data_IF_562048219969
#
_entry.id   IF_562048219969
#
_cell.length_a   1.000
_cell.length_b   1.000
_cell.length_c   1.000
_cell.angle_alpha   90.00
_cell.angle_beta   90.00
_cell.angle_gamma   90.00
#
_symmetry.space_group_name_H-M   'P 1'
#
loop_
_entity.id
_entity.type
_entity.pdbx_description
1 polymer ?
#
# COMPACT_ATOMS: atom_id res chain seq x y z
N UNK A 1 -13.16 14.55 4.43
CA UNK A 1 -12.21 14.05 3.45
C UNK A 1 -12.31 12.85 3.38
N UNK A 2 -12.11 11.85 2.67
CA UNK A 2 -11.89 10.49 2.90
C UNK A 2 -10.36 10.38 2.65
N UNK A 3 -9.39 9.95 3.84
CA UNK A 3 -7.89 9.41 3.82
C UNK A 3 -7.81 7.87 2.84
N UNK A 4 -6.99 8.05 2.28
CA UNK A 4 -6.56 6.25 1.19
C UNK A 4 -5.18 6.52 1.17
N UNK A 5 -4.83 5.09 1.55
CA UNK A 5 -3.28 4.91 0.61
C UNK A 5 -3.20 4.72 -0.77
N UNK A 6 -2.80 4.88 -1.48
CA UNK A 6 -3.12 4.86 -3.16
C UNK A 6 -1.78 3.67 -3.35
N UNK A 7 -1.92 3.00 -3.94
CA UNK A 7 -1.02 2.12 -4.97
C UNK A 7 -1.42 1.64 -6.30
N UNK A 8 -0.10 2.28 -7.24
CA UNK A 8 0.35 1.83 -8.52
C UNK A 8 0.95 0.76 -8.79
N UNK A 9 0.65 -0.63 -8.35
CA UNK A 9 1.28 -2.36 -8.95
C UNK A 9 1.00 -2.23 -10.24
N UNK A 10 2.67 -2.46 -10.85
CA UNK A 10 3.10 -2.64 -12.21
C UNK A 10 3.38 -3.84 -12.21
N UNK A 11 2.13 -4.96 -12.53
CA UNK A 11 2.73 -6.34 -12.14
C UNK A 11 3.00 -6.74 -13.75
N UNK A 12 4.22 -8.14 -13.59
CA UNK A 12 4.51 -8.73 -15.31
C UNK A 12 3.29 -9.57 -15.51
N UNK A 13 2.50 -10.52 -14.55
CA UNK A 13 1.87 -11.49 -14.45
C UNK A 13 0.50 -11.66 -13.22
N UNK A 14 -0.41 -11.94 -13.56
CA UNK A 14 -1.44 -12.37 -12.43
C UNK A 14 -0.76 -12.51 -11.15
N UNK A 15 -1.41 -12.03 -10.06
CA UNK A 15 -1.10 -12.32 -8.91
C UNK A 15 -2.13 -11.91 -7.21
N UNK A 16 -1.22 -11.79 -6.31
CA UNK A 16 -2.22 -10.98 -4.79
C UNK A 16 -1.62 -10.19 -4.40
N UNK A 17 -2.13 -9.26 -4.46
CA UNK A 17 -1.23 -8.05 -3.52
C UNK A 17 -2.30 -7.80 -2.74
N UNK A 18 -1.73 -7.77 -1.23
CA UNK A 18 -2.36 -7.24 -0.12
C UNK A 18 -1.84 -5.93 0.40
N UNK A 19 -2.42 -5.06 0.63
CA UNK A 19 -2.10 -3.72 1.27
C UNK A 19 -1.91 -3.52 2.56
N UNK A 20 -1.01 -3.09 3.58
CA UNK A 20 -1.86 -2.21 4.61
C UNK A 20 -1.33 -0.89 4.79
N UNK A 21 -2.33 -0.11 5.72
CA UNK A 21 -2.19 0.84 6.45
C UNK A 21 -2.96 1.10 7.66
N UNK A 22 -1.34 1.18 8.62
CA UNK A 22 -2.26 0.82 10.31
C UNK A 22 -2.92 -0.78 10.61
N UNK A 23 -3.89 -0.23 11.12
CA UNK A 23 -4.56 -1.90 11.25
C UNK A 23 -5.67 -2.59 10.23
N UNK A 24 -5.82 -1.39 9.14
CA UNK A 24 -6.16 -1.79 7.47
C UNK A 24 -5.28 -2.62 7.05
N UNK A 25 -6.36 -3.83 6.49
CA UNK A 25 -5.86 -4.90 5.16
C UNK A 25 -6.18 -5.03 4.58
N UNK A 26 -6.24 -5.22 3.33
CA UNK A 26 -6.80 -5.61 1.87
C UNK A 26 -5.94 -6.33 1.28
N UNK A 27 -6.67 -7.68 0.35
CA UNK A 27 -6.12 -8.08 -0.47
C UNK A 27 -6.46 -7.65 -2.06
N UNK A 28 -5.80 -7.95 -2.95
CA UNK A 28 -6.45 -7.71 -4.45
C UNK A 28 -5.98 -8.63 -5.59
N UNK A 29 -6.32 -9.51 -6.59
CA UNK A 29 -6.47 -10.25 -7.66
C UNK A 29 -6.01 -8.88 -8.21
N UNK A 30 -4.65 -9.12 -9.19
CA UNK A 30 -4.07 -7.93 -10.33
C UNK A 30 -3.57 -9.26 -11.39
N UNK A 31 -3.59 -8.26 -12.42
CA UNK A 31 -3.72 -8.89 -13.52
C UNK A 31 -1.73 -8.35 -14.48
N UNK A 32 -1.37 -8.78 -14.93
CA UNK A 32 -0.64 -8.22 -16.11
C UNK A 32 -0.21 -6.78 -16.69
N UNK A 33 0.61 -6.28 -16.50
CA UNK A 33 -0.15 -4.26 -16.98
C UNK A 33 -0.08 -3.36 -15.32
N UNK A 34 -0.90 -2.55 -15.29
CA UNK A 34 -1.14 -1.30 -14.56
C UNK A 34 -2.16 -1.57 -13.61
N UNK A 35 -2.30 -1.80 -12.55
CA UNK A 35 -3.17 -1.67 -11.47
C UNK A 35 -3.66 -0.45 -10.63
N UNK A 36 -4.60 0.00 -10.50
CA UNK A 36 -4.99 1.54 -9.79
C UNK A 36 -5.53 0.98 -8.10
N UNK A 37 -4.99 0.80 -6.75
CA UNK A 37 -5.95 0.16 -5.93
C UNK A 37 -5.98 1.59 -5.28
N UNK A 38 -7.13 1.32 -3.87
CA UNK A 38 -6.97 2.44 -2.77
C UNK A 38 -7.18 1.37 -1.46
N UNK A 39 -6.77 1.52 -0.36
CA UNK A 39 -6.98 1.61 0.82
C UNK A 39 -7.63 1.98 1.78
N UNK A 40 -8.27 2.15 2.80
CA UNK A 40 -8.49 3.05 3.63
C UNK A 40 -7.52 3.36 4.55
N UNK A 41 -7.25 4.48 5.06
CA UNK A 41 -6.23 5.12 5.68
C UNK A 41 -5.86 4.74 6.89
N UNK A 42 -5.17 4.33 7.57
CA UNK A 42 -4.90 4.16 9.21
C UNK A 42 -4.12 4.60 9.74
N UNK A 43 -3.59 4.93 10.41
CA UNK A 43 -3.00 5.34 11.91
C UNK A 43 -1.89 4.13 12.14
N UNK A 44 -0.61 4.49 11.59
CA UNK A 44 0.68 3.70 12.15
C UNK A 44 1.37 3.80 10.38
N UNK A 45 2.51 2.77 10.40
CA UNK A 45 2.67 2.69 8.71
C UNK A 45 2.13 2.14 7.63
N UNK A 46 2.42 1.70 7.04
CA UNK A 46 2.00 1.17 5.26
C UNK A 46 2.86 0.12 4.61
N UNK A 47 2.19 -0.77 4.16
CA UNK A 47 3.06 -1.92 3.53
C UNK A 47 2.10 -2.42 2.35
N UNK A 48 2.92 -3.25 1.56
CA UNK A 48 2.37 -4.12 0.21
C UNK A 48 2.98 -5.46 0.74
N UNK A 49 2.29 -6.49 -0.12
CA UNK A 49 3.16 -7.72 0.02
C UNK A 49 2.40 -8.38 -1.47
N UNK A 50 2.95 -9.05 -2.12
CA UNK A 50 2.93 -9.55 -3.11
C UNK A 50 2.87 -11.11 -3.55
N UNK A 51 1.64 -12.27 -3.43
CA UNK A 51 1.93 -13.45 -3.75
C UNK A 51 1.70 -13.79 -5.33
N UNK A 52 2.54 -14.78 -5.70
CA UNK A 52 2.75 -15.67 -6.93
C UNK A 52 2.37 -16.96 -6.85
N UNK A 53 1.21 -17.63 -6.51
CA UNK A 53 1.28 -19.01 -6.91
C UNK A 53 1.70 -19.46 -5.10
N UNK A 54 1.42 -18.93 -4.35
CA UNK A 54 1.17 -19.18 -3.38
C UNK A 54 2.44 -18.79 -2.49
N UNK A 55 3.52 -18.31 -3.12
CA UNK A 55 5.11 -17.70 -2.82
C UNK A 55 5.21 -16.00 -2.93
N UNK A 56 5.45 -15.70 -2.06
CA UNK A 56 5.66 -14.31 -1.77
C UNK A 56 7.15 -13.60 -3.16
N UNK A 57 6.97 -12.91 -3.25
CA UNK A 57 7.41 -12.32 -4.56
C UNK A 57 7.66 -11.00 -4.29
N UNK A 58 7.29 -10.17 -3.43
CA UNK A 58 7.68 -9.15 -3.61
C UNK A 58 7.27 -8.48 -1.79
N UNK A 59 7.51 -7.68 -1.06
CA UNK A 59 7.19 -6.87 0.13
C UNK A 59 8.20 -5.58 0.30
N UNK A 60 7.29 -4.86 0.93
CA UNK A 60 7.71 -3.33 1.02
C UNK A 60 6.78 -3.10 2.44
N UNK A 61 7.59 -2.50 3.18
CA UNK A 61 7.50 -2.60 4.53
C UNK A 61 8.50 -1.07 5.11
N UNK A 62 7.87 0.28 4.62
CA UNK A 62 8.88 1.48 4.76
C UNK A 62 9.36 1.84 5.88
N UNK A 63 10.17 2.38 6.65
CA UNK A 63 10.71 2.53 7.99
C UNK A 63 10.70 3.92 7.79
N UNK A 64 10.22 4.49 9.09
CA UNK A 64 10.46 6.04 9.52
C UNK A 64 9.18 6.88 8.23
N UNK A 65 7.87 6.63 7.66
CA UNK A 65 6.70 6.67 7.63
C UNK A 65 6.06 6.36 8.61
N UNK A 66 5.10 7.21 9.02
CA UNK A 66 3.32 6.72 10.22
C UNK A 66 2.35 8.21 9.62
N UNK A 67 1.58 7.36 9.40
CA UNK A 67 0.43 8.02 9.05
C UNK A 67 -0.47 8.41 10.75
N UNK A 68 -0.92 9.95 10.87
CA UNK A 68 -1.60 9.94 12.16
C UNK A 68 -2.66 10.63 11.67
N UNK A 69 -4.17 10.50 12.73
CA UNK A 69 -5.10 11.10 12.53
C UNK A 69 -5.38 12.36 13.33
N UNK A 70 -4.24 12.79 14.17
CA UNK A 70 -4.39 13.87 14.99
C UNK A 70 -2.68 14.80 14.71
N UNK A 71 -2.31 14.92 13.57
CA UNK A 71 -1.59 15.92 13.61
C UNK A 71 -1.31 16.93 14.22
N UNK A 72 -0.36 17.95 14.97
CA UNK A 72 -0.21 19.30 15.56
C UNK A 72 -0.33 20.06 14.62
N UNK A 73 0.08 20.14 13.43
CA UNK A 73 -0.30 20.89 12.46
C UNK A 73 -1.05 20.45 10.94
N UNK A 74 -1.91 21.36 10.68
CA UNK A 74 -2.50 20.59 9.36
C UNK A 74 -1.10 20.77 8.42
N UNK A 75 -0.97 19.74 7.84
CA UNK A 75 -0.02 20.01 6.96
C UNK A 75 -0.03 18.40 5.47
N UNK A 76 -0.26 18.69 4.35
CA UNK A 76 -0.87 17.89 3.01
C UNK A 76 0.50 17.58 2.96
N UNK A 77 1.16 16.55 3.52
CA UNK A 77 2.32 15.64 3.42
C UNK A 77 1.87 14.40 2.30
N UNK A 78 2.30 14.22 1.12
CA UNK A 78 2.54 12.98 0.13
C UNK A 78 3.94 12.48 0.52
N UNK A 79 3.50 10.57 1.18
CA UNK A 79 4.94 10.00 1.05
C UNK A 79 4.92 9.56 -0.31
N UNK A 80 5.86 8.85 -1.26
CA UNK A 80 6.17 8.43 -2.65
C UNK A 80 7.05 7.55 -2.37
N UNK A 81 6.86 6.39 -2.37
CA UNK A 81 7.50 5.19 -2.44
C UNK A 81 7.39 4.58 -3.57
N UNK A 82 8.93 3.46 -4.15
CA UNK A 82 8.77 2.31 -5.34
C UNK A 82 9.80 1.30 -5.18
N UNK A 83 9.33 0.36 -4.92
CA UNK A 83 10.34 -1.20 -5.24
C UNK A 83 10.45 -1.86 -6.17
N UNK A 84 11.37 -2.35 -6.60
CA UNK A 84 11.87 -2.97 -7.94
C UNK A 84 10.42 -3.56 -8.84
#
# INVERSE_FOLDING_TARGET
TDDYLWALVFATAPGVITLSSGSNSQSYNVVGGVSKLQLAQGEGGVGAAMSRNGENVYSFSPTGFSFTLHPSSYNFNAYVAAGP
#
